data_IF_612883050879
#
_entry.id   IF_612883050879
#
_cell.length_a   1.000
_cell.length_b   1.000
_cell.length_c   1.000
_cell.angle_alpha   90.00
_cell.angle_beta   90.00
_cell.angle_gamma   90.00
#
_symmetry.space_group_name_H-M   'P 1'
#
loop_
_entity.id
_entity.type
_entity.pdbx_description
1 polymer ?
#
# COMPACT_ATOMS: atom_id res chain seq x y z
N UNK A 1 -46.41 -34.39 45.19
CA UNK A 1 -45.60 -34.84 46.37
C UNK A 1 -44.32 -35.02 46.01
N UNK A 2 -43.22 -34.69 46.16
CA UNK A 2 -42.81 -33.13 46.10
C UNK A 2 -41.35 -32.94 45.21
N UNK A 3 -41.20 -32.99 43.95
CA UNK A 3 -39.81 -32.49 43.73
C UNK A 3 -38.95 -31.20 44.69
N UNK A 4 -37.53 -31.47 44.74
CA UNK A 4 -36.54 -30.67 45.44
C UNK A 4 -35.41 -30.42 45.80
N UNK A 5 -34.45 -30.15 45.15
CA UNK A 5 -32.95 -29.91 45.44
C UNK A 5 -32.10 -31.14 45.24
N UNK A 6 -31.74 -31.16 43.89
CA UNK A 6 -30.07 -31.30 44.20
C UNK A 6 -29.59 -30.35 42.82
N UNK A 7 -30.18 -29.41 42.63
CA UNK A 7 -29.51 -28.05 41.33
C UNK A 7 -29.48 -27.17 42.12
N UNK A 8 -29.00 -26.90 43.86
CA UNK A 8 -27.99 -26.00 44.11
C UNK A 8 -26.41 -25.99 44.73
N UNK A 9 -25.91 -27.21 44.40
CA UNK A 9 -24.82 -27.64 44.84
C UNK A 9 -23.74 -27.59 43.65
N UNK A 10 -23.72 -27.54 42.32
CA UNK A 10 -23.19 -27.41 41.55
C UNK A 10 -22.73 -25.90 40.71
N UNK A 11 -23.49 -24.56 41.39
CA UNK A 11 -23.24 -23.58 40.83
C UNK A 11 -21.94 -22.63 41.91
N UNK A 12 -21.68 -23.04 43.24
CA UNK A 12 -20.72 -22.12 43.07
C UNK A 12 -19.00 -23.25 42.97
N UNK A 13 -18.74 -23.42 41.96
CA UNK A 13 -17.12 -23.31 41.52
C UNK A 13 -17.03 -22.10 40.17
N UNK A 14 -16.81 -20.80 40.71
CA UNK A 14 -17.06 -19.82 40.19
C UNK A 14 -15.57 -19.72 39.18
N UNK A 15 -16.02 -19.12 38.46
CA UNK A 15 -15.11 -18.39 37.25
C UNK A 15 -14.14 -17.74 37.79
N UNK A 16 -12.84 -17.70 37.55
CA UNK A 16 -11.93 -16.48 37.98
C UNK A 16 -12.29 -15.49 36.97
N UNK A 17 -12.79 -14.40 37.28
CA UNK A 17 -12.87 -13.62 36.33
C UNK A 17 -11.37 -12.86 35.29
N UNK A 18 -11.79 -12.53 34.78
CA UNK A 18 -10.55 -12.07 33.75
C UNK A 18 -9.06 -11.32 34.37
N UNK A 19 -9.15 -10.17 35.06
CA UNK A 19 -8.55 -9.77 35.62
C UNK A 19 -8.07 -10.59 36.73
N UNK A 20 -8.44 -11.51 37.68
CA UNK A 20 -7.86 -12.37 38.42
C UNK A 20 -6.70 -13.60 37.85
N UNK A 21 -7.03 -13.44 36.75
CA UNK A 21 -6.33 -14.54 35.88
C UNK A 21 -4.73 -14.27 35.44
N UNK A 22 -5.01 -12.39 34.65
CA UNK A 22 -4.30 -11.71 34.45
C UNK A 22 -3.11 -11.13 35.79
N UNK A 23 -3.87 -11.34 36.67
CA UNK A 23 -3.35 -11.02 38.32
C UNK A 23 -2.18 -11.81 38.55
N UNK A 24 -3.06 -12.99 38.17
CA UNK A 24 -1.91 -14.63 38.54
C UNK A 24 -0.82 -14.83 37.79
N UNK A 25 -1.06 -14.48 36.01
CA UNK A 25 -0.38 -14.62 35.50
C UNK A 25 1.08 -13.27 35.26
N UNK A 26 0.39 -12.02 35.33
CA UNK A 26 1.96 -10.97 36.20
C UNK A 26 2.28 -11.38 37.45
N UNK A 27 2.01 -12.34 38.66
CA UNK A 27 2.72 -12.57 39.45
C UNK A 27 3.60 -13.63 38.96
N UNK A 28 3.17 -14.84 38.01
CA UNK A 28 4.24 -16.06 37.90
C UNK A 28 5.03 -15.45 37.21
N UNK A 29 5.03 -13.81 36.36
CA UNK A 29 6.22 -13.59 35.48
C UNK A 29 7.05 -12.64 36.19
N UNK A 30 6.50 -12.19 37.40
CA UNK A 30 7.35 -11.21 38.50
C UNK A 30 8.37 -12.54 39.24
N UNK A 31 8.02 -13.28 39.72
CA UNK A 31 8.84 -14.23 40.05
C UNK A 31 9.75 -15.25 39.46
N UNK A 32 9.50 -14.99 38.29
CA UNK A 32 10.35 -15.66 37.38
C UNK A 32 11.29 -14.69 36.63
N UNK A 33 11.05 -13.18 36.93
CA UNK A 33 11.71 -12.41 36.36
C UNK A 33 13.32 -11.65 37.88
N UNK A 34 13.07 -11.80 38.61
CA UNK A 34 13.80 -11.60 40.14
C UNK A 34 14.52 -13.28 40.27
N UNK A 35 14.65 -14.37 39.23
CA UNK A 35 15.56 -14.83 39.79
C UNK A 35 16.57 -14.88 38.76
N UNK A 36 17.54 -14.28 38.58
CA UNK A 36 18.82 -13.61 38.42
C UNK A 36 19.61 -14.89 38.51
N UNK A 37 20.39 -15.98 37.63
CA UNK A 37 21.38 -16.62 37.68
C UNK A 37 22.70 -16.02 38.71
N UNK A 38 22.93 -16.16 39.78
CA UNK A 38 24.14 -15.22 40.14
C UNK A 38 25.60 -15.66 39.16
N UNK A 39 26.18 -14.83 38.49
CA UNK A 39 27.43 -14.69 37.61
C UNK A 39 27.86 -13.85 36.56
N UNK A 40 26.95 -13.16 35.91
CA UNK A 40 27.22 -12.40 34.69
C UNK A 40 27.54 -10.95 35.03
N UNK A 41 28.79 -10.75 35.38
CA UNK A 41 29.33 -9.14 35.23
C UNK A 41 28.51 -8.20 34.00
N UNK A 42 27.82 -7.61 34.27
CA UNK A 42 27.09 -6.66 32.87
C UNK A 42 28.69 -5.22 33.17
N UNK A 43 29.52 -5.25 32.51
CA UNK A 43 30.64 -4.09 32.93
C UNK A 43 31.79 -4.40 31.32
N UNK A 44 31.27 -3.99 30.08
CA UNK A 44 32.23 -3.24 29.50
C UNK A 44 31.45 -3.18 27.85
N UNK A 45 31.74 -1.94 27.09
CA UNK A 45 31.15 -1.30 25.92
C UNK A 45 29.89 -1.04 25.76
N UNK A 46 29.56 0.27 26.22
CA UNK A 46 28.73 0.85 25.22
C UNK A 46 29.63 2.32 25.71
N UNK A 47 29.87 2.82 24.59
CA UNK A 47 30.14 4.08 24.86
C UNK A 47 29.12 4.71 23.59
N UNK A 48 28.57 6.15 24.46
CA UNK A 48 27.92 6.80 23.90
C UNK A 48 28.72 7.92 22.85
N UNK A 49 27.92 7.82 21.75
CA UNK A 49 28.72 8.81 20.63
C UNK A 49 28.11 10.30 20.79
N UNK A 50 29.38 10.93 20.98
CA UNK A 50 29.75 12.53 21.04
C UNK A 50 28.35 13.35 20.50
N UNK A 51 27.92 14.35 20.87
CA UNK A 51 26.94 15.45 20.40
C UNK A 51 27.74 16.01 19.20
N UNK A 52 27.16 16.26 18.03
CA UNK A 52 27.21 16.76 17.14
C UNK A 52 26.87 17.85 17.33
N UNK A 53 27.89 19.42 17.87
CA UNK A 53 27.01 20.64 18.34
C UNK A 53 27.58 21.48 16.54
N UNK A 54 26.64 21.30 15.54
CA UNK A 54 27.21 22.50 14.30
C UNK A 54 27.06 23.79 15.02
N UNK A 55 28.03 24.57 14.49
CA UNK A 55 28.11 26.21 14.55
C UNK A 55 27.24 26.76 13.76
N UNK A 56 26.29 27.54 14.67
CA UNK A 56 24.80 28.64 14.38
C UNK A 56 25.86 29.54 13.20
N UNK A 57 25.50 29.27 11.96
CA UNK A 57 26.18 30.35 10.61
C UNK A 57 25.64 31.60 11.04
N UNK A 58 26.68 32.79 11.44
CA UNK A 58 26.21 34.34 11.58
C UNK A 58 25.28 34.96 10.20
N UNK A 59 24.13 35.38 10.63
CA UNK A 59 23.39 35.56 9.68
C UNK A 59 24.12 37.30 9.35
N UNK A 60 24.53 37.54 7.91
CA UNK A 60 25.16 39.11 7.85
C UNK A 60 24.02 39.59 6.84
N UNK A 61 24.60 40.89 7.22
CA UNK A 61 23.51 42.24 7.49
C UNK A 61 22.46 42.55 6.48
N UNK A 62 21.51 42.69 6.81
CA UNK A 62 20.04 43.20 5.94
C UNK A 62 20.38 44.26 5.42
N UNK A 63 20.06 44.67 3.71
CA UNK A 63 19.68 46.25 3.70
C UNK A 63 18.47 46.91 4.21
N UNK A 64 19.02 48.03 4.90
CA UNK A 64 18.03 48.73 5.70
C UNK A 64 16.42 49.49 4.59
N UNK A 65 15.26 49.32 4.82
CA UNK A 65 14.02 49.59 4.41
C UNK A 65 14.33 50.85 4.61
N UNK A 66 14.95 52.09 3.68
CA UNK A 66 14.75 53.17 3.73
C UNK A 66 16.04 53.99 2.43
N UNK A 67 15.25 53.31 1.33
CA UNK A 67 15.57 54.49 -0.08
C UNK A 67 14.76 53.78 -1.05
N UNK A 68 13.99 53.95 -0.86
CA UNK A 68 12.62 53.83 -2.41
C UNK A 68 12.14 54.58 -2.66
N UNK A 69 12.01 55.82 -1.79
CA UNK A 69 11.05 56.79 -2.68
C UNK A 69 12.14 58.46 -2.89
N UNK A 70 12.77 57.90 -4.53
CA UNK A 70 12.83 59.42 -5.04
C UNK A 70 13.22 58.98 -5.87
N UNK A 71 12.88 58.83 -7.18
CA UNK A 71 12.99 59.75 -8.26
C UNK A 71 12.42 59.01 -9.82
N UNK A 72 11.38 60.31 -10.60
CA UNK A 72 11.52 60.27 -12.04
C UNK A 72 10.33 59.28 -12.30
N UNK A 73 9.14 59.14 -12.63
CA UNK A 73 8.09 59.38 -13.65
C UNK A 73 9.05 59.72 -15.56
N UNK A 74 8.42 59.22 -16.01
CA UNK A 74 8.02 59.75 -17.27
C UNK A 74 6.34 59.56 -17.50
N UNK A 75 5.60 60.50 -17.78
CA UNK A 75 4.08 60.28 -18.07
C UNK A 75 4.76 60.08 -19.53
N UNK A 76 3.82 58.83 -20.20
CA UNK A 76 3.73 57.89 -20.88
C UNK A 76 1.93 58.57 -20.84
N UNK A 77 1.73 59.64 -22.02
CA UNK A 77 0.53 59.75 -22.93
C UNK A 77 -0.01 58.16 -23.81
N UNK A 78 -1.56 57.63 -23.60
CA UNK A 78 -1.95 56.91 -24.26
C UNK A 78 -2.16 57.29 -25.85
N UNK A 79 -1.09 57.11 -26.67
CA UNK A 79 -1.68 57.36 -28.22
C UNK A 79 -2.51 56.16 -28.64
N UNK A 80 -3.94 56.69 -28.68
CA UNK A 80 -5.29 55.35 -29.50
C UNK A 80 -4.25 55.91 -31.03
N UNK A 81 -3.97 54.40 -31.24
CA UNK A 81 -4.12 53.98 -33.05
C UNK A 81 -5.46 53.58 -33.03
N UNK A 82 -5.98 54.61 -34.15
CA UNK A 82 -7.53 54.43 -35.00
C UNK A 82 -6.82 53.06 -36.00
N UNK A 83 -7.38 51.76 -35.86
CA UNK A 83 -7.32 50.76 -36.66
C UNK A 83 -8.63 51.19 -37.41
N UNK A 84 -7.91 51.92 -38.59
CA UNK A 84 -8.70 51.56 -40.18
C UNK A 84 -8.79 50.63 -40.75
N UNK A 85 -10.09 50.10 -40.54
CA UNK A 85 -10.75 48.81 -40.94
C UNK A 85 -10.22 48.56 -42.32
N UNK A 86 -9.12 47.84 -42.96
CA UNK A 86 -8.73 47.88 -44.20
C UNK A 86 -7.97 46.25 -44.53
N UNK A 87 -8.73 45.60 -44.96
CA UNK A 87 -8.22 44.52 -45.38
C UNK A 87 -7.95 42.66 -45.04
N UNK A 88 -8.62 41.73 -45.22
CA UNK A 88 -8.68 40.51 -44.62
C UNK A 88 -7.33 40.18 -45.12
N UNK A 89 -6.52 40.43 -44.09
CA UNK A 89 -5.47 38.96 -44.55
C UNK A 89 -6.11 38.13 -43.68
N UNK A 90 -6.65 36.69 -44.21
CA UNK A 90 -6.81 35.35 -43.72
C UNK A 90 -4.78 34.93 -43.49
N UNK A 91 -4.80 35.26 -42.48
CA UNK A 91 -3.54 34.56 -41.71
C UNK A 91 -3.89 33.01 -41.57
N UNK A 92 -3.83 32.41 -43.04
CA UNK A 92 -3.29 31.16 -42.69
C UNK A 92 -2.32 30.95 -41.19
N UNK A 93 -3.00 30.53 -40.01
CA UNK A 93 -2.07 30.18 -39.35
C UNK A 93 -1.23 28.88 -39.73
N UNK A 94 0.20 29.02 -40.21
CA UNK A 94 0.62 28.10 -40.66
C UNK A 94 0.87 27.37 -39.32
N UNK A 95 0.23 26.05 -39.34
CA UNK A 95 0.67 24.87 -38.01
C UNK A 95 1.83 24.59 -38.04
N UNK A 96 3.11 25.73 -37.47
CA UNK A 96 4.39 24.98 -37.13
C UNK A 96 3.85 23.79 -36.92
N UNK A 97 4.89 22.57 -37.19
CA UNK A 97 4.65 21.60 -37.23
C UNK A 97 5.94 21.62 -35.88
N UNK A 98 5.24 20.86 -34.50
CA UNK A 98 6.20 21.49 -33.46
C UNK A 98 6.92 20.00 -33.23
N UNK A 99 8.09 19.61 -32.42
CA UNK A 99 8.62 18.92 -32.21
C UNK A 99 7.91 18.39 -31.02
N UNK A 100 7.89 17.08 -30.35
CA UNK A 100 7.38 16.75 -29.38
C UNK A 100 8.57 17.24 -28.16
N UNK A 101 7.66 17.67 -26.91
CA UNK A 101 8.60 18.19 -25.90
C UNK A 101 8.42 17.10 -24.82
N UNK A 102 9.55 16.29 -25.18
CA UNK A 102 9.74 15.34 -24.28
C UNK A 102 10.11 15.38 -22.98
N UNK A 103 9.80 17.12 -22.28
CA UNK A 103 10.16 17.22 -21.00
C UNK A 103 9.15 16.61 -20.27
N UNK A 104 7.45 16.24 -20.92
CA UNK A 104 6.51 15.53 -20.25
C UNK A 104 6.84 14.37 -19.40
N UNK A 105 7.64 13.56 -20.44
CA UNK A 105 7.89 12.02 -19.69
C UNK A 105 8.79 12.40 -18.89
N UNK A 106 9.53 13.32 -18.38
CA UNK A 106 10.32 12.99 -17.03
C UNK A 106 9.58 13.33 -15.64
N UNK A 107 9.34 12.59 -15.24
CA UNK A 107 8.89 12.36 -13.76
C UNK A 107 9.57 13.64 -12.63
N UNK A 108 10.50 14.03 -12.81
CA UNK A 108 10.41 15.18 -12.01
C UNK A 108 9.75 16.38 -12.25
N UNK A 109 9.40 16.62 -13.76
CA UNK A 109 8.52 17.50 -14.39
C UNK A 109 6.97 17.34 -13.76
N UNK A 110 6.47 16.20 -13.29
CA UNK A 110 5.21 15.74 -13.05
C UNK A 110 4.54 16.62 -12.10
N UNK A 111 5.05 16.58 -10.80
CA UNK A 111 4.91 17.57 -9.52
C UNK A 111 4.62 19.41 -10.62
N UNK A 112 5.70 19.98 -11.05
CA UNK A 112 5.18 21.43 -12.07
C UNK A 112 4.05 20.98 -12.41
N UNK A 113 4.02 20.05 -13.25
CA UNK A 113 2.96 20.27 -14.27
C UNK A 113 1.52 19.23 -13.78
N UNK A 114 1.26 19.29 -12.53
CA UNK A 114 0.16 18.76 -11.48
C UNK A 114 -0.09 17.37 -12.43
N UNK A 115 0.42 16.57 -12.58
CA UNK A 115 0.15 15.75 -13.46
C UNK A 115 -0.63 14.71 -12.14
N UNK A 116 -1.97 14.31 -12.90
CA UNK A 116 -2.93 13.60 -11.67
C UNK A 116 -3.39 12.08 -12.65
N UNK A 117 -4.18 11.54 -11.73
CA UNK A 117 -4.06 9.77 -12.49
C UNK A 117 -5.68 10.38 -12.70
N UNK A 118 -5.98 10.35 -14.09
CA UNK A 118 -7.53 10.08 -14.74
C UNK A 118 -8.58 9.03 -14.74
N UNK A 119 -7.41 8.01 -15.27
CA UNK A 119 -7.79 6.30 -15.21
C UNK A 119 -7.25 5.31 -15.59
N UNK A 120 -7.66 3.92 -14.54
CA UNK A 120 -7.01 2.77 -14.82
C UNK A 120 -7.52 2.03 -15.46
N UNK A 121 -7.33 1.44 -16.53
CA UNK A 121 -7.98 0.11 -17.28
C UNK A 121 -7.32 -1.40 -17.17
N UNK A 122 -7.80 -2.31 -16.64
CA UNK A 122 -7.30 -3.78 -16.55
C UNK A 122 -7.79 -4.22 -17.74
N UNK A 123 -6.50 -4.60 -18.61
CA UNK A 123 -6.25 -5.24 -19.98
C UNK A 123 -6.71 -6.56 -19.68
N UNK A 124 -7.27 -7.15 -20.58
CA UNK A 124 -7.89 -8.75 -21.32
C UNK A 124 -6.63 -9.33 -20.87
N UNK A 125 -6.73 -10.51 -20.10
CA UNK A 125 -5.61 -11.36 -20.70
C UNK A 125 -4.75 -11.97 -22.22
N UNK A 126 -3.92 -12.27 -22.19
CA UNK A 126 -3.02 -12.01 -23.48
C UNK A 126 -2.61 -10.37 -24.20
N UNK A 127 -2.98 -9.27 -23.65
CA UNK A 127 -3.01 -7.83 -24.47
C UNK A 127 -1.65 -7.87 -24.12
N UNK A 128 -1.09 -7.61 -25.76
CA UNK A 128 0.35 -7.75 -25.71
C UNK A 128 0.53 -6.29 -26.31
N UNK A 129 1.66 -5.76 -26.12
CA UNK A 129 2.10 -4.54 -27.16
C UNK A 129 3.64 -4.93 -27.84
N UNK A 130 3.64 -4.13 -28.96
CA UNK A 130 5.40 -4.27 -29.53
C UNK A 130 6.05 -2.91 -29.30
N UNK A 131 6.88 -2.40 -29.16
CA UNK A 131 8.11 -0.81 -28.78
C UNK A 131 7.90 -0.32 -30.33
N UNK A 132 7.56 0.78 -31.10
CA UNK A 132 7.79 1.17 -32.54
C UNK A 132 8.92 2.24 -32.35
N UNK A 133 9.36 3.14 -31.44
CA UNK A 133 10.55 4.35 -31.35
C UNK A 133 11.63 3.94 -31.13
N UNK A 134 12.49 4.52 -31.62
CA UNK A 134 13.94 4.39 -31.47
C UNK A 134 14.44 4.10 -30.05
N UNK A 135 13.15 4.95 -29.06
CA UNK A 135 13.80 4.54 -27.96
C UNK A 135 12.90 4.79 -27.07
N UNK A 136 12.26 3.83 -26.42
CA UNK A 136 10.88 3.68 -25.23
C UNK A 136 10.76 3.26 -23.74
N UNK A 137 10.75 4.25 -23.20
CA UNK A 137 11.05 4.69 -21.21
C UNK A 137 10.11 3.63 -20.98
N UNK A 138 11.03 3.11 -19.87
CA UNK A 138 10.63 2.39 -18.77
C UNK A 138 10.83 2.27 -17.73
N UNK A 139 10.71 2.17 -16.62
CA UNK A 139 10.44 2.56 -15.06
C UNK A 139 10.38 0.84 -14.88
N UNK A 140 11.32 0.90 -14.20
CA UNK A 140 11.59 -0.33 -13.05
C UNK A 140 11.29 -0.28 -11.31
N UNK A 141 10.35 0.19 -10.94
CA UNK A 141 9.98 0.07 -9.57
C UNK A 141 10.35 -1.25 -8.63
N UNK A 142 11.27 -1.11 -7.83
CA UNK A 142 11.74 -2.16 -6.71
C UNK A 142 10.42 -2.36 -5.54
N UNK A 143 9.98 -3.32 -5.59
CA UNK A 143 9.18 -4.06 -4.82
C UNK A 143 9.39 -4.24 -3.57
N UNK A 144 9.02 -4.23 -1.97
CA UNK A 144 8.89 -4.98 -1.03
C UNK A 144 8.08 -6.54 -0.76
N UNK A 145 8.44 -7.10 0.28
CA UNK A 145 7.33 -7.64 0.63
C UNK A 145 6.61 -6.87 1.13
N UNK A 146 6.65 -5.69 2.14
CA UNK A 146 5.71 -4.33 2.06
C UNK A 146 6.04 -3.87 1.09
N UNK A 147 4.92 -4.41 -0.08
CA UNK A 147 4.90 -3.91 -1.61
C UNK A 147 4.09 -2.33 -1.96
N UNK A 148 4.53 -1.74 -0.95
CA UNK A 148 4.19 -0.05 -0.83
C UNK A 148 5.76 0.58 -1.14
N UNK A 149 5.90 1.50 -2.28
CA UNK A 149 7.02 2.18 -1.96
C UNK A 149 6.19 3.47 -1.41
N UNK A 150 7.26 3.84 -0.38
CA UNK A 150 6.55 4.63 0.77
C UNK A 150 7.63 5.29 1.35
N UNK A 151 7.86 7.10 0.60
CA UNK A 151 8.46 8.02 1.50
C UNK A 151 9.02 8.01 3.00
N UNK A 152 7.83 6.87 4.22
CA UNK A 152 8.26 7.16 5.72
C UNK A 152 9.63 6.38 5.82
N UNK A 153 9.96 5.62 4.71
CA UNK A 153 11.00 4.55 5.22
C UNK A 153 12.25 4.63 4.62
N UNK A 154 12.81 6.04 4.19
CA UNK A 154 14.26 5.85 3.93
C UNK A 154 14.87 5.29 2.98
N UNK A 155 13.62 4.52 2.04
CA UNK A 155 13.84 3.12 1.02
C UNK A 155 15.12 4.20 0.23
N UNK A 156 16.58 3.65 0.22
CA UNK A 156 17.32 3.87 -0.87
C UNK A 156 17.38 3.22 -1.89
N UNK A 157 16.04 2.25 -2.55
CA UNK A 157 16.35 1.61 -3.60
C UNK A 157 15.47 2.70 -4.65
N UNK A 158 16.17 3.61 -5.53
CA UNK A 158 15.60 4.37 -6.22
C UNK A 158 14.96 3.30 -7.48
N UNK A 159 13.89 4.35 -7.87
CA UNK A 159 12.75 3.69 -9.22
C UNK A 159 13.82 4.24 -10.32
N UNK A 160 14.42 2.71 -11.14
CA UNK A 160 15.22 3.48 -12.30
C UNK A 160 14.06 3.44 -13.88
N UNK A 161 14.75 4.35 -14.46
CA UNK A 161 14.63 4.65 -15.76
C UNK A 161 15.38 4.16 -16.67
N UNK A 162 15.02 3.00 -17.80
CA UNK A 162 15.84 2.85 -18.60
C UNK A 162 15.15 2.92 -20.44
N UNK A 163 16.09 2.90 -21.48
CA UNK A 163 14.98 3.37 -22.57
C UNK A 163 15.43 1.57 -23.29
N UNK A 164 14.29 1.08 -23.45
CA UNK A 164 13.68 0.25 -24.55
C UNK A 164 13.99 0.29 -25.84
N UNK A 165 14.93 -0.66 -26.87
CA UNK A 165 14.50 -0.28 -28.12
C UNK A 165 13.36 -0.63 -28.87
N UNK A 166 13.81 -0.31 -29.80
CA UNK A 166 12.10 -1.11 -31.05
C UNK A 166 12.10 -2.53 -31.00
N UNK A 167 10.95 -2.79 -31.45
CA UNK A 167 10.91 -4.07 -31.63
C UNK A 167 10.56 -5.21 -30.06
N UNK A 168 10.35 -5.01 -29.20
CA UNK A 168 10.74 -5.13 -27.90
C UNK A 168 8.77 -5.59 -27.63
N UNK A 169 8.81 -6.80 -27.04
CA UNK A 169 7.22 -7.01 -26.96
C UNK A 169 7.20 -7.55 -25.48
N UNK A 170 5.64 -6.43 -24.78
CA UNK A 170 5.36 -6.76 -23.50
C UNK A 170 3.89 -7.72 -23.54
N UNK A 171 3.86 -8.16 -22.69
CA UNK A 171 2.58 -8.39 -21.97
C UNK A 171 1.96 -7.01 -21.07
N UNK A 172 0.84 -6.27 -21.47
CA UNK A 172 0.37 -5.30 -20.43
C UNK A 172 -1.11 -5.34 -19.24
N UNK A 173 -0.75 -5.35 -18.36
CA UNK A 173 -1.98 -5.91 -16.99
C UNK A 173 -2.43 -4.91 -16.90
N UNK A 174 -2.49 -3.81 -17.24
CA UNK A 174 -3.22 -2.59 -17.24
C UNK A 174 -2.35 -1.03 -17.81
N UNK A 175 -3.51 -0.38 -17.87
CA UNK A 175 -2.92 0.79 -18.59
C UNK A 175 -3.40 2.09 -17.40
N UNK A 176 -2.78 3.08 -17.40
CA UNK A 176 -3.01 4.19 -16.45
C UNK A 176 -2.57 5.32 -17.36
N UNK A 177 -3.62 6.36 -17.33
CA UNK A 177 -3.75 7.37 -18.05
C UNK A 177 -3.62 8.88 -16.97
N UNK A 178 -2.22 9.55 -17.53
CA UNK A 178 -2.14 10.75 -16.56
C UNK A 178 -2.39 11.97 -17.33
N UNK A 179 -3.44 13.01 -16.77
CA UNK A 179 -3.33 14.04 -17.29
C UNK A 179 -2.54 15.38 -16.45
N UNK A 180 -2.08 16.09 -17.08
CA UNK A 180 -1.49 17.42 -17.10
C UNK A 180 -2.42 18.33 -16.63
N UNK A 181 -2.52 19.66 -16.17
CA UNK A 181 -3.31 20.52 -16.03
C UNK A 181 -3.47 21.99 -16.96
N UNK A 182 -2.16 21.71 -18.26
CA UNK A 182 -2.28 22.29 -19.68
C UNK A 182 -2.79 21.43 -20.56
N UNK A 183 -3.18 20.20 -20.41
CA UNK A 183 -4.01 19.22 -21.38
C UNK A 183 -2.68 18.32 -21.83
N UNK A 184 -1.40 18.16 -21.27
CA UNK A 184 -0.48 17.38 -21.41
C UNK A 184 -0.94 15.67 -21.13
N UNK A 185 -0.84 14.54 -21.41
CA UNK A 185 -1.22 13.64 -21.20
C UNK A 185 -0.25 12.36 -21.39
N UNK A 186 -0.39 11.58 -20.52
CA UNK A 186 0.70 9.84 -20.57
C UNK A 186 -0.37 8.89 -20.26
N UNK A 187 -0.18 7.89 -21.35
CA UNK A 187 -0.79 6.56 -21.52
C UNK A 187 0.57 5.61 -20.56
N UNK A 188 0.43 4.77 -19.70
CA UNK A 188 1.76 3.91 -19.21
C UNK A 188 0.83 2.50 -19.09
N UNK A 189 1.70 1.49 -19.54
CA UNK A 189 1.59 0.37 -19.29
C UNK A 189 2.20 -0.78 -18.05
N UNK A 190 1.07 -1.15 -17.35
CA UNK A 190 2.28 -1.79 -16.26
C UNK A 190 2.30 -3.62 -17.14
N UNK A 191 3.48 -3.79 -16.79
CA UNK A 191 3.90 -5.18 -17.28
C UNK A 191 3.32 -6.42 -16.18
N UNK A 192 2.80 -7.25 -16.94
CA UNK A 192 2.20 -8.87 -16.10
C UNK A 192 3.34 -9.24 -15.38
N UNK A 193 4.52 -9.59 -16.52
CA UNK A 193 5.12 -11.34 -15.92
C UNK A 193 6.44 -10.39 -15.31
N UNK A 194 6.37 -9.50 -14.81
CA UNK A 194 7.54 -9.02 -13.74
C UNK A 194 7.84 -9.13 -12.14
N UNK A 195 6.53 -9.22 -11.76
CA UNK A 195 6.17 -9.28 -10.10
C UNK A 195 7.24 -10.25 -9.84
N UNK A 196 7.44 -11.44 -10.53
CA UNK A 196 8.57 -12.49 -9.70
C UNK A 196 10.02 -11.66 -9.62
N UNK A 197 11.00 -11.05 -10.13
CA UNK A 197 12.01 -10.35 -9.98
C UNK A 197 11.77 -9.18 -9.11
N UNK A 198 10.54 -9.05 -8.32
CA UNK A 198 10.36 -8.35 -7.09
C UNK A 198 10.56 -6.81 -7.54
N UNK A 199 9.57 -6.55 -8.92
CA UNK A 199 9.98 -5.41 -8.94
C UNK A 199 8.50 -5.24 -10.31
N UNK A 200 7.96 -3.87 -10.43
CA UNK A 200 6.93 -3.52 -11.42
C UNK A 200 7.66 -2.98 -12.33
N UNK A 201 7.20 -3.12 -13.62
CA UNK A 201 8.05 -2.73 -14.67
C UNK A 201 6.72 -1.57 -15.29
N UNK A 202 6.64 -0.40 -15.73
CA UNK A 202 5.84 0.44 -15.99
C UNK A 202 6.36 1.03 -17.55
N UNK A 203 6.01 1.15 -18.67
CA UNK A 203 6.23 1.25 -19.98
C UNK A 203 5.48 2.63 -20.67
N UNK A 204 6.24 3.29 -21.12
CA UNK A 204 5.14 4.61 -21.40
C UNK A 204 4.86 3.90 -22.85
N UNK A 205 3.56 4.23 -23.38
CA UNK A 205 2.85 4.02 -24.50
C UNK A 205 2.52 4.91 -25.24
N UNK A 206 2.34 6.05 -24.70
CA UNK A 206 1.97 7.00 -25.38
C UNK A 206 2.06 8.01 -24.81
N UNK A 207 2.43 10.14 -25.11
CA UNK A 207 2.30 11.11 -24.71
C UNK A 207 1.63 11.93 -25.38
N UNK A 208 1.26 12.88 -25.08
CA UNK A 208 0.93 14.13 -25.29
C UNK A 208 1.22 15.16 -24.55
N UNK A 209 2.23 16.64 -25.41
CA UNK A 209 2.65 17.33 -24.41
C UNK A 209 1.81 18.63 -24.48
N UNK A 210 2.35 19.38 -24.05
CA UNK A 210 1.53 20.80 -23.68
C UNK A 210 1.19 21.89 -24.93
N UNK A 211 1.74 21.75 -26.52
CA UNK A 211 1.52 22.06 -27.50
C UNK A 211 0.22 21.44 -28.13
N UNK A 212 0.09 19.98 -27.54
CA UNK A 212 -1.54 18.99 -28.15
C UNK A 212 -0.42 18.09 -29.00
N UNK A 213 1.28 18.29 -29.19
CA UNK A 213 1.55 16.79 -30.43
C UNK A 213 1.43 15.43 -29.74
N UNK A 214 1.08 14.52 -29.89
CA UNK A 214 1.53 13.60 -29.66
C UNK A 214 2.00 12.54 -30.10
N UNK A 215 2.81 11.62 -29.16
CA UNK A 215 3.98 10.14 -29.85
C UNK A 215 3.38 9.47 -29.49
N UNK A 216 3.35 8.25 -30.10
CA UNK A 216 2.78 6.71 -29.77
C UNK A 216 4.11 5.87 -30.09
N UNK A 217 4.79 5.32 -28.58
CA UNK A 217 5.71 4.51 -28.45
C UNK A 217 5.59 3.01 -28.96
N UNK A 218 4.42 2.56 -29.12
CA UNK A 218 4.14 0.82 -28.76
C UNK A 218 2.63 0.99 -29.75
N UNK A 219 2.89 0.18 -30.40
CA UNK A 219 1.65 -0.92 -31.36
C UNK A 219 1.67 -1.45 -30.40
N UNK A 220 -0.06 -2.10 -30.72
CA UNK A 220 -0.80 -3.49 -30.15
C UNK A 220 -0.65 -4.41 -31.38
N UNK A 221 -0.03 -5.93 -30.50
CA UNK A 221 0.67 -7.02 -31.26
C UNK A 221 -0.01 -8.36 -30.41
N UNK A 222 -0.64 -9.19 -31.44
CA UNK A 222 -1.21 -10.09 -30.90
C UNK A 222 -0.10 -11.07 -30.93
N UNK A 223 0.52 -11.29 -29.56
CA UNK A 223 2.05 -12.40 -29.36
C UNK A 223 1.35 -13.70 -29.07
N UNK A 224 1.64 -14.55 -29.96
CA UNK A 224 1.06 -15.89 -29.59
C UNK A 224 2.81 -16.51 -29.39
N UNK A 225 3.51 -16.15 -29.22
CA UNK A 225 4.80 -17.45 -28.86
C UNK A 225 5.24 -16.65 -27.76
N UNK A 226 4.66 -17.45 -25.95
CA UNK A 226 5.27 -16.75 -25.16
C UNK A 226 6.82 -16.65 -25.11
N UNK A 227 7.73 -17.53 -25.94
CA UNK A 227 9.15 -16.95 -25.93
C UNK A 227 9.90 -15.98 -26.36
N UNK A 228 8.81 -15.07 -27.15
CA UNK A 228 9.50 -13.58 -27.74
C UNK A 228 9.00 -12.61 -26.38
N UNK A 229 7.97 -12.40 -25.93
CA UNK A 229 7.76 -12.20 -24.15
C UNK A 229 9.03 -12.74 -23.34
N UNK A 230 9.25 -13.38 -23.32
CA UNK A 230 10.92 -13.73 -22.52
C UNK A 230 12.01 -12.94 -23.14
N UNK A 231 11.99 -13.47 -23.72
CA UNK A 231 13.39 -12.92 -24.94
C UNK A 231 13.20 -11.42 -24.63
N UNK A 232 12.14 -10.64 -25.01
CA UNK A 232 11.88 -8.84 -24.43
C UNK A 232 12.48 -8.78 -23.22
N UNK A 233 11.87 -9.60 -22.30
CA UNK A 233 12.20 -9.77 -20.75
C UNK A 233 13.37 -9.63 -20.39
N UNK A 234 14.21 -10.39 -21.44
CA UNK A 234 15.68 -10.93 -20.86
C UNK A 234 16.52 -9.87 -20.91
N UNK A 235 16.42 -9.22 -22.08
CA UNK A 235 16.94 -7.59 -22.35
C UNK A 235 16.40 -7.09 -21.45
N UNK A 236 15.46 -6.69 -21.00
CA UNK A 236 14.97 -5.41 -20.51
C UNK A 236 15.50 -5.46 -19.38
N UNK A 237 15.81 -6.78 -18.13
CA UNK A 237 16.28 -7.13 -17.80
C UNK A 237 17.78 -6.88 -17.05
N UNK A 238 18.55 -7.03 -18.46
CA UNK A 238 19.79 -6.97 -18.70
C UNK A 238 20.01 -5.32 -18.55
N UNK A 239 19.00 -4.34 -19.09
CA UNK A 239 19.12 -3.10 -19.33
C UNK A 239 19.36 -2.78 -17.86
N UNK A 240 18.42 -2.90 -17.31
CA UNK A 240 18.26 -2.70 -16.02
C UNK A 240 19.20 -2.76 -15.08
N UNK A 241 19.87 -4.04 -15.28
CA UNK A 241 21.72 -4.68 -14.68
C UNK A 241 22.69 -3.43 -14.91
N UNK A 242 22.92 -3.16 -16.32
CA UNK A 242 23.75 -2.68 -17.19
C UNK A 242 24.42 -0.79 -15.79
N UNK A 243 23.37 -0.47 -15.63
CA UNK A 243 23.53 0.89 -14.74
C UNK A 243 23.64 1.81 -15.29
N UNK A 244 23.48 2.09 -16.39
CA UNK A 244 23.56 3.04 -16.74
C UNK A 244 22.16 4.21 -17.02
N UNK A 245 21.50 4.50 -16.08
CA UNK A 245 20.01 4.04 -15.62
C UNK A 245 19.84 5.67 -14.76
N UNK A 246 19.35 6.22 -15.41
CA UNK A 246 18.16 7.95 -14.50
C UNK A 246 18.05 6.70 -13.37
N UNK A 247 18.04 7.53 -12.40
CA UNK A 247 17.29 7.09 -10.82
C UNK A 247 16.59 7.99 -10.04
N UNK A 248 15.67 7.73 -9.77
CA UNK A 248 14.54 8.17 -9.32
C UNK A 248 14.65 7.99 -7.43
N UNK A 249 14.99 8.48 -6.28
CA UNK A 249 14.64 8.43 -5.18
C UNK A 249 13.58 8.61 -4.32
N UNK A 250 12.95 7.41 -4.10
CA UNK A 250 11.98 7.40 -2.99
C UNK A 250 11.35 8.45 -1.99
N UNK A 251 12.91 9.12 -1.44
CA UNK A 251 12.75 9.79 -0.38
C UNK A 251 12.83 11.23 -0.31
N UNK A 252 11.37 11.50 -0.74
CA UNK A 252 11.31 13.41 -1.23
C UNK A 252 10.40 13.49 -2.10
N UNK A 253 10.18 14.85 -2.77
CA UNK A 253 9.06 14.70 -3.71
C UNK A 253 8.55 13.92 -4.38
N UNK A 254 9.94 13.53 -5.07
CA UNK A 254 9.37 12.00 -5.96
C UNK A 254 8.76 11.11 -5.73
N UNK A 255 8.02 11.14 -4.52
CA UNK A 255 7.50 10.08 -3.67
C UNK A 255 6.09 9.65 -4.35
N UNK A 256 5.13 10.65 -4.38
CA UNK A 256 4.07 11.62 -4.52
C UNK A 256 3.83 10.98 -6.50
N UNK A 257 4.91 11.23 -7.30
CA UNK A 257 4.94 10.80 -8.90
C UNK A 257 5.06 9.46 -8.98
N UNK A 258 5.84 8.78 -7.97
CA UNK A 258 6.26 7.09 -8.34
C UNK A 258 4.78 7.20 -7.72
N UNK A 259 3.92 6.98 -6.99
CA UNK A 259 2.52 6.63 -7.02
C UNK A 259 2.07 6.95 -8.19
N UNK A 260 1.83 7.50 -8.88
CA UNK A 260 1.49 7.68 -10.41
C UNK A 260 2.18 6.61 -11.26
N UNK A 261 3.21 6.21 -11.17
CA UNK A 261 3.48 4.87 -11.80
C UNK A 261 2.48 3.71 -11.39
N UNK A 262 2.86 3.40 -10.26
CA UNK A 262 1.93 2.10 -9.51
C UNK A 262 1.68 2.76 -8.12
N UNK A 263 0.52 1.97 -7.63
CA UNK A 263 0.00 1.53 -6.64
C UNK A 263 -0.97 0.84 -6.33
N UNK A 264 -0.57 0.14 -5.27
CA UNK A 264 -1.52 -1.64 -4.99
C UNK A 264 -2.95 -0.59 -3.91
N UNK A 265 -2.23 0.55 -3.73
CA UNK A 265 -4.09 0.79 -2.77
C UNK A 265 -5.09 1.76 -3.74
N UNK A 266 -4.49 1.88 -5.07
CA UNK A 266 -5.33 2.40 -6.10
C UNK A 266 -6.55 1.38 -6.33
N UNK A 267 -7.92 2.04 -6.08
CA UNK A 267 -9.14 1.28 -5.72
C UNK A 267 -10.22 1.61 -6.96
N UNK A 268 -9.64 2.87 -7.75
CA UNK A 268 -10.55 3.08 -8.69
C UNK A 268 -11.32 2.04 -9.57
N UNK A 269 -10.61 0.96 -10.15
CA UNK A 269 -11.21 0.19 -10.96
C UNK A 269 -12.03 -0.82 -10.41
N UNK A 270 -12.63 -0.96 -8.85
CA UNK A 270 -12.78 -1.85 -8.24
C UNK A 270 -14.06 -0.68 -7.43
N UNK A 271 -14.82 0.68 -7.65
CA UNK A 271 -15.15 1.57 -7.29
C UNK A 271 -16.72 1.03 -7.41
N UNK A 272 -16.88 0.64 -8.87
CA UNK A 272 -18.37 0.51 -9.20
C UNK A 272 -18.86 -0.70 -8.27
N UNK A 273 -18.03 -1.79 -8.23
CA UNK A 273 -17.80 -2.61 -7.25
C UNK A 273 -18.28 -2.78 -6.10
N UNK A 274 -17.53 -2.15 -5.56
CA UNK A 274 -17.56 -1.69 -3.94
C UNK A 274 -18.48 -0.99 -3.52
N UNK A 275 -18.89 0.08 -4.20
CA UNK A 275 -20.05 1.23 -3.70
C UNK A 275 -20.89 0.67 -2.78
N UNK A 276 -21.42 -0.55 -3.17
CA UNK A 276 -22.86 -0.68 -2.33
C UNK A 276 -22.68 -1.68 -1.49
N UNK A 277 -21.21 -1.87 -0.93
CA UNK A 277 -20.52 -2.83 -0.34
C UNK A 277 -20.46 -1.80 1.11
N UNK A 278 -21.54 -1.53 2.27
CA UNK A 278 -21.42 -0.56 3.59
C UNK A 278 -20.09 -1.15 4.06
N UNK A 279 -19.88 -2.42 4.33
CA UNK A 279 -18.79 -3.35 5.42
C UNK A 279 -17.46 -2.41 4.39
N UNK A 280 -16.90 -2.52 3.33
CA UNK A 280 -15.98 -2.44 2.64
C UNK A 280 -16.17 -0.55 2.26
N UNK A 281 -17.36 0.50 2.58
CA UNK A 281 -17.70 1.39 2.22
C UNK A 281 -16.83 2.05 3.90
N UNK A 282 -17.14 1.05 5.27
CA UNK A 282 -16.48 1.55 6.32
C UNK A 282 -15.61 1.07 6.71
N UNK A 283 -14.55 0.54 5.98
CA UNK A 283 -13.29 0.14 5.95
C UNK A 283 -12.19 1.52 5.20
N UNK A 284 -13.09 1.91 4.01
CA UNK A 284 -12.10 2.69 3.34
C UNK A 284 -12.44 3.88 4.23
N UNK A 285 -13.48 4.40 5.20
CA UNK A 285 -13.87 5.29 6.08
C UNK A 285 -12.56 5.65 7.30
N UNK A 286 -12.55 3.37 7.65
CA UNK A 286 -11.70 3.64 8.73
C UNK A 286 -10.09 3.96 8.55
N UNK A 287 -9.86 3.72 7.01
CA UNK A 287 -8.14 3.96 6.52
C UNK A 287 -7.88 5.79 5.93
N UNK A 288 -9.16 6.51 5.90
CA UNK A 288 -9.16 7.47 5.79
C UNK A 288 -9.20 8.14 7.13
N UNK A 289 -9.74 8.12 7.97
CA UNK A 289 -9.50 8.24 9.40
C UNK A 289 -7.81 8.18 10.04
N UNK A 290 -7.22 6.81 9.93
CA UNK A 290 -5.29 7.11 10.08
C UNK A 290 -4.77 7.93 9.11
N UNK A 291 -5.40 8.14 8.04
CA UNK A 291 -4.57 9.21 6.96
C UNK A 291 -4.13 10.95 7.93
N UNK A 292 -5.55 10.96 8.35
CA UNK A 292 -5.60 12.15 9.41
C UNK A 292 -4.85 12.56 11.12
N UNK A 293 -4.54 10.61 11.18
CA UNK A 293 -4.54 10.11 12.32
C UNK A 293 -2.63 10.73 13.20
N UNK A 294 -2.55 11.67 13.88
CA UNK A 294 -1.10 12.27 14.47
C UNK A 294 -0.78 11.16 15.31
N UNK A 295 0.31 10.66 14.54
CA UNK A 295 1.71 9.34 15.98
C UNK A 295 1.87 9.66 16.38
N UNK A 296 2.33 11.26 17.19
CA UNK A 296 3.22 11.28 17.99
C UNK A 296 2.65 12.43 18.71
N UNK A 297 0.76 12.40 18.45
CA UNK A 297 0.23 13.20 20.04
C UNK A 297 -0.80 12.59 20.22
N UNK A 298 -1.49 12.01 19.50
CA UNK A 298 -2.79 11.34 19.78
C UNK A 298 -2.78 9.76 19.83
N UNK A 299 -3.96 9.62 20.95
CA UNK A 299 -4.33 8.41 22.00
C UNK A 299 -5.58 7.13 20.90
N UNK A 300 -4.78 6.79 20.02
CA UNK A 300 -5.60 6.15 18.92
C UNK A 300 -7.41 5.73 19.21
N UNK A 301 -7.51 5.18 20.28
CA UNK A 301 -9.15 5.08 20.75
C UNK A 301 -10.07 6.24 20.99
N UNK A 302 -8.86 7.26 21.92
CA UNK A 302 -9.58 8.69 22.20
C UNK A 302 -9.74 9.64 20.37
N UNK A 303 -9.30 9.04 19.88
CA UNK A 303 -9.21 10.04 18.69
C UNK A 303 -9.75 9.05 17.80
N UNK A 304 -10.30 7.56 17.96
CA UNK A 304 -11.07 7.21 16.74
C UNK A 304 -13.11 7.86 17.76
N UNK A 305 -13.23 7.30 19.12
CA UNK A 305 -14.22 8.19 19.30
C UNK A 305 -14.57 9.31 19.06
N UNK A 306 -13.76 10.64 17.95
CA UNK A 306 -14.18 11.78 17.67
C UNK A 306 -14.78 11.47 16.51
N UNK A 307 -14.21 10.40 15.72
CA UNK A 307 -14.61 10.19 14.48
C UNK A 307 -16.36 10.08 14.14
N UNK A 308 -16.39 10.34 12.86
CA UNK A 308 -17.66 9.60 12.39
C UNK A 308 -17.62 8.30 11.76
N UNK A 309 -17.00 7.64 11.84
CA UNK A 309 -16.40 5.43 11.54
C UNK A 309 -17.08 5.32 13.16
N UNK A 310 -16.28 5.91 14.48
CA UNK A 310 -16.82 5.53 15.39
C UNK A 310 -18.70 6.05 15.99
N UNK A 311 -19.02 6.69 15.39
CA UNK A 311 -20.41 6.71 15.80
C UNK A 311 -21.29 5.75 14.75
N UNK A 312 -20.98 5.20 13.47
CA UNK A 312 -21.23 4.11 12.73
C UNK A 312 -21.29 2.90 13.06
N UNK A 313 -19.88 2.41 14.29
CA UNK A 313 -19.71 1.12 14.70
C UNK A 313 -20.68 1.19 15.40
N UNK A 314 -21.07 2.79 16.66
CA UNK A 314 -21.90 2.46 17.65
C UNK A 314 -23.24 2.24 17.34
N UNK A 315 -23.70 2.95 16.30
CA UNK A 315 -25.31 2.74 15.90
C UNK A 315 -25.47 1.28 15.10
N UNK A 316 -24.22 0.77 14.76
CA UNK A 316 -24.23 -0.47 13.94
C UNK A 316 -23.99 -1.82 15.55
N UNK A 317 -22.78 -1.68 16.24
CA UNK A 317 -23.26 -2.64 17.36
C UNK A 317 -23.59 -2.58 18.71
N UNK A 318 -23.54 -0.94 18.96
CA UNK A 318 -23.67 -0.59 20.43
C UNK A 318 -22.62 -0.38 21.24
N UNK A 319 -22.86 0.85 22.12
CA UNK A 319 -21.72 1.89 22.80
C UNK A 319 -20.82 0.92 23.54
N UNK A 320 -20.90 -0.35 24.37
CA UNK A 320 -20.32 -1.46 24.99
C UNK A 320 -19.25 -1.76 23.70
N UNK A 321 -20.15 -2.91 22.85
CA UNK A 321 -19.31 -3.45 21.88
C UNK A 321 -18.05 -2.81 21.26
N UNK A 322 -18.35 -1.35 20.60
CA UNK A 322 -17.51 -0.55 20.23
C UNK A 322 -16.41 -0.08 21.04
N UNK A 323 -17.14 0.33 22.11
CA UNK A 323 -15.84 0.58 23.13
C UNK A 323 -14.97 -0.79 23.64
N UNK A 324 -14.84 -1.58 23.82
CA UNK A 324 -14.51 -2.87 24.03
C UNK A 324 -13.54 -3.20 22.69
N UNK A 325 -14.12 -2.67 21.60
CA UNK A 325 -12.83 -3.22 20.60
C UNK A 325 -12.12 -2.33 20.61
N UNK A 326 -12.58 -0.99 21.09
CA UNK A 326 -11.20 0.28 20.75
C UNK A 326 -10.08 -0.20 21.89
N UNK A 327 -10.78 -1.08 22.82
CA UNK A 327 -8.93 -1.51 23.91
C UNK A 327 -8.62 -2.23 23.35
N UNK A 328 -8.33 -3.35 22.75
CA UNK A 328 -7.74 -4.22 21.76
C UNK A 328 -6.33 -3.68 21.21
N UNK A 329 -6.45 -2.24 20.82
CA UNK A 329 -5.37 -1.98 20.41
C UNK A 329 -3.90 -1.18 21.32
N UNK A 330 -4.42 -1.74 22.84
CA UNK A 330 -3.69 -0.91 24.08
C UNK A 330 -2.56 -2.54 24.41
N UNK A 331 -2.71 -3.81 23.89
CA UNK A 331 -2.16 -4.87 24.45
C UNK A 331 -0.51 -4.72 24.15
N UNK A 332 -0.54 -4.11 23.09
CA UNK A 332 1.35 -4.15 22.91
C UNK A 332 1.37 -2.61 21.98
N UNK A 333 2.01 -1.30 22.85
CA UNK A 333 2.63 -0.07 22.13
C UNK A 333 3.99 0.14 21.49
N UNK A 334 3.68 0.08 19.92
CA UNK A 334 5.22 0.38 19.66
C UNK A 334 5.11 1.74 19.10
N UNK A 335 5.72 2.59 19.83
CA UNK A 335 5.84 4.26 19.26
C UNK A 335 6.00 4.48 17.96
N UNK A 336 4.87 5.00 16.60
CA UNK A 336 4.66 5.45 15.61
C UNK A 336 3.88 4.19 15.06
N UNK A 337 3.70 3.22 15.74
CA UNK A 337 2.45 2.58 15.42
C UNK A 337 1.29 2.46 16.38
N UNK A 338 0.49 2.71 15.54
CA UNK A 338 -0.89 3.17 16.75
C UNK A 338 -1.74 2.04 16.61
N UNK A 339 -1.83 0.67 15.56
CA UNK A 339 -2.32 -0.19 15.74
C UNK A 339 -1.45 -1.43 14.84
N UNK A 340 -1.31 -2.32 15.89
CA UNK A 340 -1.21 -3.86 15.76
C UNK A 340 -1.48 -4.49 14.35
N UNK A 341 -0.80 -5.06 13.90
CA UNK A 341 -1.31 -6.16 12.75
C UNK A 341 -2.62 -7.13 13.53
N UNK A 342 -2.01 -8.06 14.36
CA UNK A 342 -3.14 -8.80 15.34
C UNK A 342 -4.39 -8.10 16.34
N UNK A 343 -3.97 -7.15 16.85
CA UNK A 343 -5.11 -5.84 16.98
C UNK A 343 -6.44 -5.38 16.26
N UNK A 344 -5.26 -5.44 14.94
CA UNK A 344 -6.64 -4.73 13.86
C UNK A 344 -7.46 -5.90 13.92
N UNK A 345 -6.85 -7.64 13.53
CA UNK A 345 -7.78 -8.38 13.20
C UNK A 345 -8.63 -8.45 13.83
N UNK A 346 -8.36 -8.82 15.73
CA UNK A 346 -9.69 -8.75 16.57
C UNK A 346 -10.22 -7.67 16.71
N UNK A 347 -9.88 -6.38 16.48
CA UNK A 347 -10.80 -5.33 16.44
C UNK A 347 -11.81 -5.58 15.51
N UNK A 348 -11.73 -5.99 14.75
CA UNK A 348 -12.50 -5.98 13.42
C UNK A 348 -13.41 -6.90 13.60
N UNK A 349 -13.25 -8.03 14.30
CA UNK A 349 -13.88 -8.98 14.45
C UNK A 349 -14.96 -9.11 15.38
N UNK A 350 -14.45 -7.80 15.95
CA UNK A 350 -15.69 -7.78 16.89
C UNK A 350 -16.75 -6.33 16.40
N UNK A 351 -16.13 -5.97 15.68
CA UNK A 351 -16.78 -4.48 14.97
C UNK A 351 -17.28 -5.28 13.61
N UNK A 352 -17.13 -6.37 12.97
CA UNK A 352 -17.61 -6.71 11.38
C UNK A 352 -18.05 -8.03 11.48
N UNK A 353 -19.04 -8.60 12.47
CA UNK A 353 -19.44 -9.40 12.51
C UNK A 353 -20.18 -10.48 11.21
N UNK A 354 -20.78 -9.68 10.15
CA UNK A 354 -21.02 -9.65 8.81
C UNK A 354 -19.76 -10.13 7.95
N UNK A 355 -18.41 -10.47 8.80
CA UNK A 355 -17.46 -10.78 7.86
C UNK A 355 -17.16 -12.44 8.37
N UNK A 356 -18.04 -12.84 9.56
CA UNK A 356 -18.03 -14.38 9.76
C UNK A 356 -16.32 -14.63 9.62
N UNK A 357 -15.60 -14.03 10.62
CA UNK A 357 -14.34 -14.07 10.80
C UNK A 357 -14.15 -15.72 12.34
N UNK A 358 -13.43 -15.69 11.95
CA UNK A 358 -12.90 -16.63 12.70
C UNK A 358 -12.21 -15.80 14.55
N UNK A 359 -12.37 -16.51 15.45
CA UNK A 359 -11.82 -15.77 16.84
C UNK A 359 -10.64 -16.07 17.01
N UNK A 360 -9.89 -15.35 16.52
CA UNK A 360 -8.28 -15.20 16.90
C UNK A 360 -7.71 -14.68 18.66
N UNK A 361 -9.10 -14.52 19.41
CA UNK A 361 -8.46 -13.62 20.78
C UNK A 361 -7.77 -15.09 21.65
N UNK A 362 -8.40 -16.16 21.76
CA UNK A 362 -7.73 -17.25 21.93
C UNK A 362 -6.50 -17.34 21.54
N UNK A 363 -5.69 -17.56 20.60
CA UNK A 363 -3.98 -17.91 20.12
C UNK A 363 -3.00 -17.09 20.67
N UNK A 364 -2.07 -18.07 20.63
CA UNK A 364 -0.47 -17.52 21.48
C UNK A 364 -0.24 -16.41 20.05
N UNK A 365 0.06 -15.21 21.11
CA UNK A 365 0.71 -14.13 20.13
C UNK A 365 2.32 -13.96 21.19
N UNK A 366 2.99 -14.95 21.25
CA UNK A 366 4.21 -14.79 21.85
C UNK A 366 5.80 -14.46 21.24
N UNK A 367 5.22 -14.96 19.47
CA UNK A 367 6.17 -14.85 18.09
C UNK A 367 5.52 -13.65 17.47
N UNK A 368 3.98 -13.05 17.87
CA UNK A 368 3.50 -12.11 17.02
C UNK A 368 2.59 -12.98 15.72
N UNK A 369 1.98 -12.25 14.84
CA UNK A 369 1.45 -12.81 13.93
C UNK A 369 1.89 -14.57 13.49
N UNK A 370 2.60 -14.81 13.36
CA UNK A 370 3.25 -16.54 12.76
C UNK A 370 2.62 -17.16 14.21
N UNK A 371 2.70 -16.60 15.20
CA UNK A 371 1.89 -18.26 16.54
C UNK A 371 0.72 -18.31 16.35
N UNK A 372 -0.13 -17.48 15.07
CA UNK A 372 -1.37 -17.96 14.74
C UNK A 372 -1.62 -19.17 14.07
N UNK A 373 -0.51 -19.87 13.27
CA UNK A 373 0.00 -20.54 12.29
C UNK A 373 -0.16 -21.71 13.03
N UNK A 374 -0.70 -22.78 13.50
CA UNK A 374 -0.41 -24.35 13.77
C UNK A 374 0.43 -25.16 13.57
N UNK A 375 1.84 -25.04 13.94
CA UNK A 375 2.74 -26.12 13.36
C UNK A 375 2.73 -26.95 12.57
N UNK A 376 1.47 -27.92 13.03
CA UNK A 376 1.16 -28.62 11.54
C UNK A 376 1.10 -28.14 9.69
N UNK A 377 1.11 -26.90 9.93
CA UNK A 377 0.85 -26.40 8.55
C UNK A 377 1.55 -25.69 7.95
N UNK A 378 2.91 -25.95 8.94
CA UNK A 378 4.33 -25.63 8.32
C UNK A 378 4.81 -26.88 7.64
N UNK A 379 4.43 -28.09 7.61
CA UNK A 379 5.12 -29.56 7.36
C UNK A 379 4.88 -30.06 5.97
N UNK A 380 5.52 -29.41 5.47
CA UNK A 380 5.77 -30.01 3.51
C UNK A 380 5.67 -29.06 2.84
N UNK A 381 6.72 -28.38 2.45
CA UNK A 381 6.92 -27.70 0.81
C UNK A 381 6.78 -28.26 -0.05
N UNK A 382 7.13 -29.46 -0.21
CA UNK A 382 6.85 -30.60 -1.67
C UNK A 382 5.11 -31.27 -1.73
N UNK A 383 4.23 -30.37 -1.31
CA UNK A 383 2.66 -31.09 -1.12
C UNK A 383 2.29 -30.44 -2.43
N UNK A 384 1.29 -31.37 -3.38
CA UNK A 384 0.57 -30.33 -4.16
C UNK A 384 -0.62 -29.78 -3.64
N UNK A 385 -1.04 -30.14 -2.19
CA UNK A 385 -2.37 -29.90 -2.30
C UNK A 385 -2.45 -29.18 -0.66
N UNK A 386 -2.73 -27.94 -0.56
CA UNK A 386 -2.76 -27.37 0.42
C UNK A 386 -2.64 -27.75 2.12
N UNK A 387 -2.02 -28.00 3.01
CA UNK A 387 -3.21 -28.94 4.29
C UNK A 387 -3.88 -28.01 5.10
N UNK A 388 -4.87 -28.75 5.88
CA UNK A 388 -5.86 -28.58 6.33
C UNK A 388 -5.27 -28.91 7.72
N UNK A 389 -5.60 -27.82 9.09
CA UNK A 389 -5.74 -28.07 10.49
C UNK A 389 -6.85 -27.72 11.13
N UNK A 390 -7.34 -28.34 12.35
CA UNK A 390 -8.57 -27.93 12.97
C UNK A 390 -7.97 -27.05 13.86
N UNK A 391 -8.19 -25.66 13.98
CA UNK A 391 -8.53 -24.63 15.08
C UNK A 391 -9.32 -25.03 16.60
N UNK A 392 -8.59 -24.55 17.55
CA UNK A 392 -9.27 -24.95 18.92
C UNK A 392 -10.73 -24.16 19.19
N UNK A 393 -11.01 -23.23 18.13
CA UNK A 393 -11.96 -22.54 18.34
C UNK A 393 -13.04 -22.64 17.40
N UNK A 394 -13.12 -23.96 16.76
CA UNK A 394 -13.97 -24.76 15.85
C UNK A 394 -13.66 -23.53 14.40
N UNK A 395 -12.51 -22.80 13.98
CA UNK A 395 -12.26 -22.85 12.86
C UNK A 395 -11.23 -23.50 11.89
N UNK A 396 -10.93 -23.37 11.07
CA UNK A 396 -10.06 -24.24 10.43
C UNK A 396 -8.83 -23.35 9.66
N UNK A 397 -7.33 -23.48 9.72
CA UNK A 397 -6.05 -23.04 9.07
C UNK A 397 -5.84 -24.10 7.99
N UNK A 398 -5.68 -23.23 6.93
CA UNK A 398 -5.20 -23.82 5.55
C UNK A 398 -3.99 -23.23 5.06
N UNK A 399 -3.21 -24.02 4.43
CA UNK A 399 -1.62 -23.25 4.14
C UNK A 399 -0.93 -24.77 4.53
N UNK A 400 0.99 -23.73 3.80
CA UNK A 400 1.80 -24.55 3.45
C UNK A 400 2.03 -24.64 2.16
N UNK A 401 1.28 -24.45 0.94
CA UNK A 401 1.65 -24.07 -0.35
C UNK A 401 1.38 -22.44 -0.98
N UNK A 402 1.44 -22.66 -1.46
CA UNK A 402 0.57 -21.17 -2.49
C UNK A 402 -0.54 -21.50 -2.67
N UNK A 403 -1.82 -20.90 -1.98
CA UNK A 403 -2.87 -21.06 -2.45
C UNK A 403 -3.60 -19.92 -3.44
N UNK A 404 -4.00 -20.44 -4.61
CA UNK A 404 -4.61 -20.06 -5.41
C UNK A 404 -5.64 -18.51 -4.73
N UNK A 405 -5.50 -17.44 -5.82
CA UNK A 405 -6.41 -16.72 -5.20
C UNK A 405 -8.11 -17.17 -4.80
N UNK A 406 -8.69 -18.11 -5.81
CA UNK A 406 -9.82 -18.76 -5.89
C UNK A 406 -10.48 -19.34 -4.57
N UNK A 407 -9.22 -19.64 -3.95
CA UNK A 407 -9.50 -20.66 -2.29
C UNK A 407 -10.11 -19.61 -1.51
N UNK A 408 -9.39 -18.03 -1.90
CA UNK A 408 -9.70 -16.93 -0.57
C UNK A 408 -10.85 -16.66 -0.67
N UNK A 409 -11.72 -16.60 0.37
CA UNK A 409 -13.34 -16.16 0.76
C UNK A 409 -13.34 -14.94 1.66
N UNK A 410 -14.21 -13.93 1.51
CA UNK A 410 -14.77 -12.76 2.14
C UNK A 410 -14.58 -13.48 3.81
N UNK A 411 -13.72 -12.62 4.29
CA UNK A 411 -13.85 -13.00 5.98
C UNK A 411 -12.57 -14.26 6.54
N UNK A 412 -11.30 -14.57 5.58
CA UNK A 412 -10.49 -15.09 5.50
C UNK A 412 -9.85 -13.95 6.12
N UNK A 413 -8.91 -14.31 7.48
CA UNK A 413 -7.93 -14.10 7.87
C UNK A 413 -6.14 -14.72 7.55
N UNK A 414 -5.53 -14.06 6.77
CA UNK A 414 -4.47 -14.22 5.93
C UNK A 414 -3.49 -13.95 7.12
N UNK A 415 -2.21 -14.91 7.15
CA UNK A 415 -1.22 -14.74 8.12
C UNK A 415 0.27 -15.26 6.72
N UNK A 416 1.08 -14.09 7.14
CA UNK A 416 2.52 -13.99 6.67
C UNK A 416 3.30 -14.18 7.38
N UNK A 417 3.60 -15.56 7.70
CA UNK A 417 4.76 -16.35 8.55
C UNK A 417 6.39 -15.65 8.36
N UNK A 418 6.56 -14.95 7.46
CA UNK A 418 8.12 -14.11 7.16
C UNK A 418 8.28 -12.81 8.61
N UNK A 419 9.69 -12.85 8.33
CA UNK A 419 10.23 -11.96 9.59
C UNK A 419 10.06 -12.22 10.39
N UNK A 420 11.05 -11.31 11.92
CA UNK A 420 10.93 -11.56 13.12
C UNK A 420 9.13 -11.88 13.70
N UNK A 421 8.37 -11.22 13.42
CA UNK A 421 7.01 -11.33 14.30
C UNK A 421 5.93 -11.86 13.28
N UNK A 422 6.32 -11.99 11.65
CA UNK A 422 5.26 -12.21 10.62
C UNK A 422 4.01 -11.43 10.90
N UNK A 423 3.10 -11.41 10.03
CA UNK A 423 2.19 -10.08 9.64
C UNK A 423 0.54 -10.62 9.26
N UNK A 424 -0.39 -10.28 9.60
CA UNK A 424 -2.16 -10.68 9.88
C UNK A 424 -2.87 -9.36 9.21
N UNK A 425 -3.86 -10.28 8.48
CA UNK A 425 -4.69 -9.19 7.42
C UNK A 425 -5.81 -9.93 7.48
N UNK A 426 -6.67 -9.01 6.64
CA UNK A 426 -8.17 -9.81 6.46
C UNK A 426 -8.28 -9.69 5.14
N UNK A 427 -9.33 -10.61 3.90
CA UNK A 427 -9.57 -10.47 2.80
C UNK A 427 -11.47 -9.88 2.77
N UNK A 428 -11.32 -8.61 2.32
CA UNK A 428 -12.67 -8.27 2.64
C UNK A 428 -13.47 -8.16 1.15
N UNK A 429 -12.78 -8.73 0.10
CA UNK A 429 -14.09 -9.88 -1.22
C UNK A 429 -12.88 -10.10 -1.87
N UNK A 430 -13.63 -10.94 -2.66
CA UNK A 430 -12.85 -11.02 -4.03
C UNK A 430 -13.57 -10.58 -5.74
N UNK A 431 -13.36 -10.65 -6.38
CA UNK A 431 -13.52 -9.70 -7.25
C UNK A 431 -13.16 -10.08 -9.00
N UNK A 432 -13.92 -9.96 -9.99
CA UNK A 432 -13.25 -10.11 -11.26
C UNK A 432 -13.08 -9.07 -12.21
N UNK A 433 -12.46 -8.65 -13.06
CA UNK A 433 -12.04 -6.99 -13.66
C UNK A 433 -11.47 -7.53 -15.04
N UNK A 434 -12.22 -7.17 -16.23
CA UNK A 434 -11.41 -7.59 -17.29
C UNK A 434 -11.22 -8.94 -17.46
N UNK A 435 -11.66 -9.97 -16.62
CA UNK A 435 -11.08 -11.75 -17.16
C UNK A 435 -10.07 -11.62 -15.53
N UNK A 436 -9.69 -10.50 -15.13
CA UNK A 436 -8.56 -10.76 -13.81
C UNK A 436 -9.03 -10.81 -12.36
N UNK A 437 -8.65 -11.69 -11.80
CA UNK A 437 -8.95 -11.94 -10.52
C UNK A 437 -8.78 -11.30 -9.72
N UNK A 438 -9.26 -10.47 -8.62
CA UNK A 438 -8.78 -9.76 -7.66
C UNK A 438 -9.06 -10.12 -5.76
N UNK A 439 -8.18 -9.61 -5.00
CA UNK A 439 -8.49 -9.73 -4.08
C UNK A 439 -7.98 -8.53 -3.52
N UNK A 440 -9.29 -7.90 -2.79
CA UNK A 440 -9.54 -6.84 -1.62
C UNK A 440 -8.97 -7.28 -0.82
N UNK A 441 -7.68 -6.45 0.06
CA UNK A 441 -7.09 -7.08 1.55
C UNK A 441 -7.53 -6.11 1.92
N UNK A 442 -7.20 -6.19 3.13
CA UNK A 442 -7.22 -4.62 4.28
C UNK A 442 -6.31 -5.69 5.71
N UNK A 443 -5.27 -5.00 6.06
CA UNK A 443 -4.69 -5.10 7.30
C UNK A 443 -4.10 -3.80 7.91
N UNK A 444 -3.44 -3.64 9.06
CA UNK A 444 -2.64 -2.63 9.39
C UNK A 444 -1.03 -2.95 9.67
N UNK A 445 -0.45 -1.61 9.89
CA UNK A 445 1.35 -1.69 10.39
C UNK A 445 2.34 -2.56 8.87
N UNK A 446 0.98 -2.87 7.53
CA UNK A 446 2.06 -3.61 6.69
C UNK A 446 3.45 -3.09 6.40
N UNK A 447 3.21 -1.75 6.82
CA UNK A 447 3.91 -1.14 6.41
C UNK A 447 5.14 -0.72 7.73
N UNK A 448 4.73 -0.95 8.54
CA UNK A 448 5.39 -0.61 10.10
C UNK A 448 5.07 0.50 10.62
N UNK A 449 3.61 1.48 10.01
CA UNK A 449 3.41 2.09 10.06
C UNK A 449 2.43 2.04 11.47
N UNK A 450 1.74 1.13 11.83
CA UNK A 450 0.50 0.98 12.68
C UNK A 450 -0.89 1.46 11.57
N UNK A 451 -0.74 1.62 10.38
CA UNK A 451 -1.97 2.55 9.26
C UNK A 451 -2.96 1.19 8.88
N UNK A 452 -3.96 1.75 8.81
CA UNK A 452 -5.19 1.08 8.11
C UNK A 452 -4.43 0.65 6.56
N UNK A 453 -4.55 -0.18 5.63
CA UNK A 453 -4.34 -0.15 4.18
C UNK A 453 -5.21 -0.70 4.04
N UNK A 454 -5.39 -0.35 2.39
CA UNK A 454 -6.66 -1.75 1.57
C UNK A 454 -6.05 -1.56 0.30
N UNK A 455 -5.59 -2.51 0.03
CA UNK A 455 -4.80 -3.10 -1.30
C UNK A 455 -5.72 -4.01 -2.09
N UNK A 456 -5.18 -4.15 -3.47
CA UNK A 456 -5.27 -5.40 -4.28
C UNK A 456 -4.35 -6.33 -4.49
N UNK A 457 -4.84 -7.57 -4.14
CA UNK A 457 -3.88 -8.85 -5.27
C UNK A 457 -4.39 -8.97 -5.79
N UNK A 458 -3.18 -9.93 -7.17
CA UNK A 458 -3.87 -10.63 -8.24
C UNK A 458 -2.88 -12.23 -8.45
N UNK A 459 -3.42 -12.54 -9.22
CA UNK A 459 -2.16 -13.38 -9.59
C UNK A 459 -0.35 -13.44 -9.94
N UNK A 460 -0.08 -12.31 -10.29
CA UNK A 460 1.54 -11.86 -10.75
C UNK A 460 1.80 -11.43 -9.65
N UNK A 461 1.17 -10.59 -8.26
CA UNK A 461 1.68 -9.68 -7.58
C UNK A 461 1.62 -10.63 -5.66
N UNK A 462 0.34 -11.40 -5.56
CA UNK A 462 -0.05 -12.06 -4.30
C UNK A 462 1.05 -13.28 -3.99
N UNK A 463 2.32 -13.56 -4.15
CA UNK A 463 3.73 -14.08 -3.73
C UNK A 463 3.97 -13.25 -3.23
N UNK A 464 3.80 -11.56 -3.73
CA UNK A 464 4.91 -11.01 -3.08
C UNK A 464 4.37 -9.83 -1.81
N UNK A 465 2.79 -10.07 -2.06
CA UNK A 465 2.26 -9.47 -1.08
C UNK A 465 2.03 -10.01 0.12
N UNK A 466 1.47 -11.73 0.12
CA UNK A 466 1.28 -12.46 1.06
C UNK A 466 2.51 -13.70 1.14
N UNK A 467 3.60 -13.62 0.50
CA UNK A 467 4.51 -14.93 0.70
C UNK A 467 4.69 -15.81 -0.33
N UNK A 468 5.15 -16.58 -0.94
CA UNK A 468 5.34 -18.02 -1.08
C UNK A 468 4.41 -18.70 -0.56
N UNK A 469 4.45 -18.99 0.56
CA UNK A 469 4.05 -20.09 1.50
C UNK A 469 2.91 -19.01 2.40
N UNK A 470 1.79 -19.21 1.85
CA UNK A 470 0.31 -18.71 2.04
C UNK A 470 -0.24 -19.34 3.45
N UNK A 471 -0.86 -18.77 4.51
CA UNK A 471 -1.42 -19.17 5.44
C UNK A 471 -3.66 -18.50 5.57
N UNK A 472 -4.20 -18.96 5.59
CA UNK A 472 -5.71 -18.56 5.64
C UNK A 472 -6.04 -19.24 7.14
N UNK A 473 -6.74 -18.08 7.86
CA UNK A 473 -7.16 -19.11 9.53
C UNK A 473 -9.02 -18.82 8.88
N UNK A 474 -9.65 -19.55 8.84
CA UNK A 474 -11.72 -19.58 8.46
C UNK A 474 -11.78 -19.94 9.33
N UNK A 475 -13.13 -19.54 9.93
CA UNK A 475 -14.10 -20.09 10.21
C UNK A 475 -14.97 -21.45 9.72
N UNK A 476 -14.96 -22.40 10.30
CA UNK A 476 -15.88 -23.60 9.99
C UNK A 476 -17.28 -23.18 9.73
N UNK A 477 -17.84 -23.57 8.88
CA UNK A 477 -19.18 -23.77 8.35
C UNK A 477 -19.78 -25.06 9.35
#
# INVERSE_FOLDING_TARGET
METINQSEKNAERGSLGNFRKAQLILAAALVASTTVPKGVKAQESYQDPIPMVEPLRAYGPYPNKEEMFNNQNPRYSPVCYQLEVGDNISVKLEEEEREFDKSVLDLSNWQMNKMELESINFKEDGYSVTTIAEETDLYSIPLLQSTFIHKKYNDSRPVKKVSVPPSMSFSILQERTLQGENGESIKLGLISNDFKNQQALVLVMSAKDKYGVEEVFVEKEAIEDESILASSMDITNGLIRKGDNQQYFVNGNASEQIDLLYSLEDLNFLEESIKDDQTIQSFINLKNKFLEYDTSINDLPKFLQTTDWYKEMVEKNGEEIANEALKIPYFVRIPSQPLQCVGFVEMMEELYPELDMVDISSFPTEKGAQSLIPASLYSNYYKEEPNVAKLYNGGVGIGGYPIPIEEYKRGDIFVIAGGDFGHVGLVLGKYEVNGQKLLLLADSNKLVDGMVRLYVANENNIDKLLGEQRFILRKSN
#
